data_IF_980865592624
#
_entry.id   IF_980865592624
#
_cell.length_a   1.000
_cell.length_b   1.000
_cell.length_c   1.000
_cell.angle_alpha   90.00
_cell.angle_beta   90.00
_cell.angle_gamma   90.00
#
_symmetry.space_group_name_H-M   'P 1'
#
loop_
_entity.id
_entity.type
_entity.pdbx_description
1 polymer ?
#
# COMPACT_ATOMS: atom_id res chain seq x y z
N UNK A 1 -24.74 -8.63 4.52
CA UNK A 1 -23.72 -7.56 4.63
C UNK A 1 -22.33 -7.83 3.82
N UNK A 2 -21.89 -7.14 2.64
CA UNK A 2 -20.26 -7.79 1.90
C UNK A 2 -19.80 -7.42 3.12
N UNK A 3 -18.98 -8.14 3.62
CA UNK A 3 -17.80 -9.12 4.11
C UNK A 3 -17.04 -7.52 3.85
N UNK A 4 -16.41 -6.77 4.86
CA UNK A 4 -15.04 -5.95 4.13
C UNK A 4 -14.44 -6.37 3.51
N UNK A 5 -14.02 -6.72 1.96
CA UNK A 5 -13.31 -7.13 1.44
C UNK A 5 -11.98 -6.42 1.59
N UNK A 6 -11.20 -7.16 2.29
CA UNK A 6 -9.74 -6.22 2.90
C UNK A 6 -8.79 -6.73 1.07
N UNK A 7 -8.04 -5.29 1.17
CA UNK A 7 -6.96 -5.60 -0.45
C UNK A 7 -6.28 -7.07 -0.08
N UNK A 8 -6.06 -7.43 1.27
CA UNK A 8 -5.13 -8.72 1.07
C UNK A 8 -5.76 -9.73 1.17
N UNK A 9 -7.78 -9.92 1.59
CA UNK A 9 -7.70 -11.27 1.17
C UNK A 9 -8.52 -11.30 -0.43
N UNK A 10 -8.82 -10.01 -0.99
CA UNK A 10 -9.04 -10.25 -2.73
C UNK A 10 -7.88 -10.70 -3.39
N UNK A 11 -6.43 -9.77 -2.93
CA UNK A 11 -4.97 -10.66 -3.26
C UNK A 11 -5.33 -12.08 -3.24
N UNK A 12 -5.14 -12.58 -2.13
CA UNK A 12 -5.52 -14.05 -1.86
C UNK A 12 -6.69 -14.79 -2.96
N UNK A 13 -7.71 -14.33 -2.72
CA UNK A 13 -8.54 -15.22 -3.26
C UNK A 13 -8.12 -15.06 -5.16
N UNK A 14 -7.92 -13.79 -5.64
CA UNK A 14 -7.62 -14.11 -7.13
C UNK A 14 -6.39 -14.89 -7.52
N UNK A 15 -5.54 -14.97 -6.41
CA UNK A 15 -4.02 -16.15 -6.61
C UNK A 15 -4.58 -17.40 -6.09
N UNK A 16 -5.78 -17.81 -5.39
CA UNK A 16 -5.56 -19.36 -4.92
C UNK A 16 -6.30 -20.01 -6.33
N UNK A 17 -6.86 -19.82 -7.04
CA UNK A 17 -7.34 -20.94 -8.85
C UNK A 17 -6.05 -20.90 -9.23
N UNK A 18 -4.78 -20.38 -8.82
CA UNK A 18 -3.63 -20.71 -10.04
C UNK A 18 -2.42 -21.61 -8.90
N UNK A 19 -2.31 -21.75 -7.48
CA UNK A 19 -1.76 -22.02 -6.36
C UNK A 19 -2.03 -23.73 -6.85
N UNK A 20 -1.28 -24.44 -7.03
CA UNK A 20 -1.49 -26.54 -7.74
C UNK A 20 -0.51 -26.60 -6.43
N UNK A 21 -0.74 -27.48 -5.76
CA UNK A 21 -0.06 -28.53 -5.14
C UNK A 21 -0.04 -28.57 -3.41
N UNK A 22 0.53 -29.41 -3.04
CA UNK A 22 0.91 -29.75 -1.21
C UNK A 22 2.11 -29.69 -0.83
N UNK A 23 2.75 -29.21 0.19
CA UNK A 23 3.78 -29.59 1.31
C UNK A 23 3.19 -30.16 2.73
N UNK A 24 4.44 -30.41 3.46
CA UNK A 24 4.37 -30.53 4.50
C UNK A 24 3.49 -30.08 5.70
N UNK A 25 3.36 -28.38 5.18
CA UNK A 25 2.94 -27.58 5.45
C UNK A 25 0.94 -27.57 5.09
N UNK A 26 0.78 -27.89 4.45
CA UNK A 26 -0.49 -28.06 3.48
C UNK A 26 -0.82 -27.93 2.54
N UNK A 27 -2.42 -27.53 2.29
CA UNK A 27 -2.44 -26.66 0.91
C UNK A 27 -1.44 -25.58 0.37
N UNK A 28 -1.16 -25.24 -0.94
CA UNK A 28 -0.66 -24.13 -1.00
C UNK A 28 -1.55 -23.05 -0.86
N UNK A 29 -1.74 -22.15 -0.39
CA UNK A 29 -2.41 -20.79 -0.66
C UNK A 29 -3.24 -20.95 0.51
N UNK A 30 -3.54 -22.16 1.27
CA UNK A 30 -4.24 -21.90 2.63
C UNK A 30 -3.73 -21.22 3.61
N UNK A 31 -4.90 -20.85 4.17
CA UNK A 31 -4.17 -19.94 5.60
C UNK A 31 -3.39 -20.41 7.09
N UNK A 32 -3.27 -21.60 7.05
CA UNK A 32 -2.26 -22.70 7.77
C UNK A 32 -0.60 -22.76 7.02
N UNK A 33 -1.12 -22.40 5.67
CA UNK A 33 -0.04 -22.45 4.76
C UNK A 33 0.68 -21.41 5.04
N UNK A 34 -0.19 -20.59 4.75
CA UNK A 34 0.47 -19.02 4.64
C UNK A 34 1.08 -18.65 6.05
N UNK A 35 0.51 -18.83 7.45
CA UNK A 35 0.82 -18.85 8.55
C UNK A 35 2.17 -19.23 8.51
N UNK A 36 2.01 -20.42 8.40
CA UNK A 36 3.58 -21.35 8.19
C UNK A 36 4.78 -20.47 7.80
N UNK A 37 4.66 -20.45 6.63
CA UNK A 37 6.11 -18.95 5.68
C UNK A 37 5.95 -18.29 6.39
N UNK A 38 4.72 -17.43 7.24
CA UNK A 38 4.92 -15.86 7.60
C UNK A 38 5.86 -16.18 9.33
N UNK A 39 5.24 -17.36 9.80
CA UNK A 39 6.29 -17.46 10.87
C UNK A 39 7.90 -18.43 10.41
N UNK A 40 8.06 -18.89 9.68
CA UNK A 40 9.44 -19.06 8.84
C UNK A 40 9.93 -17.84 8.94
N UNK A 41 9.50 -16.80 8.64
CA UNK A 41 10.26 -15.35 8.09
C UNK A 41 10.30 -14.30 9.24
N UNK A 42 9.96 -14.98 10.37
CA UNK A 42 9.88 -14.40 11.58
C UNK A 42 8.73 -13.54 12.26
N UNK A 43 7.11 -13.44 11.12
CA UNK A 43 6.07 -13.45 11.88
C UNK A 43 5.32 -14.54 12.88
N UNK A 44 4.39 -13.29 13.88
CA UNK A 44 3.66 -14.39 14.94
C UNK A 44 2.38 -15.05 14.06
N UNK A 45 2.30 -15.82 15.07
CA UNK A 45 0.98 -16.81 14.99
C UNK A 45 -0.77 -15.98 14.89
N UNK A 46 -1.23 -16.24 13.79
CA UNK A 46 -2.75 -15.72 13.73
C UNK A 46 -2.46 -13.67 13.00
N UNK A 47 -1.19 -13.68 13.24
CA UNK A 47 -1.24 -12.15 12.21
C UNK A 47 -1.36 -12.32 10.67
N UNK A 48 -1.60 -13.12 9.72
CA UNK A 48 -1.99 -13.43 8.45
C UNK A 48 -3.37 -13.58 8.43
N UNK A 49 -4.05 -14.13 9.72
CA UNK A 49 -6.08 -14.07 9.75
C UNK A 49 -6.09 -12.50 10.12
N UNK A 50 -5.38 -12.54 10.87
CA UNK A 50 -5.82 -10.43 11.21
C UNK A 50 -5.79 -9.86 10.14
N UNK A 51 -4.67 -10.22 9.26
CA UNK A 51 -4.32 -9.00 7.91
C UNK A 51 -5.49 -9.52 6.88
N UNK A 52 -5.47 -10.60 6.70
CA UNK A 52 -6.61 -10.95 5.49
C UNK A 52 -8.60 -10.66 5.83
N UNK A 53 -8.50 -10.87 7.12
CA UNK A 53 -10.00 -10.27 7.50
C UNK A 53 -10.47 -9.23 8.25
N UNK A 54 -8.94 -8.25 8.71
CA UNK A 54 -9.54 -7.37 10.03
C UNK A 54 -8.44 -6.10 9.41
N UNK A 55 -7.22 -6.32 8.51
CA UNK A 55 -6.27 -5.17 8.47
C UNK A 55 -6.03 -4.95 9.57
N UNK A 56 -5.72 -6.53 10.63
CA UNK A 56 -4.70 -6.21 11.71
C UNK A 56 -3.57 -6.35 11.53
N UNK A 57 -2.50 -5.42 11.61
CA UNK A 57 -1.18 -5.90 11.90
C UNK A 57 -0.21 -4.91 12.30
N UNK A 58 1.27 -5.42 12.15
CA UNK A 58 2.41 -4.42 12.69
C UNK A 58 2.76 -4.03 10.67
N UNK A 59 3.49 -2.98 10.26
CA UNK A 59 3.39 -2.65 9.04
C UNK A 59 4.42 -3.46 8.46
N UNK A 60 5.55 -4.30 9.20
CA UNK A 60 6.41 -5.11 9.02
C UNK A 60 5.64 -6.23 8.69
N UNK A 61 4.76 -7.13 9.18
CA UNK A 61 4.10 -8.32 9.41
C UNK A 61 3.16 -8.09 7.86
N UNK A 62 2.50 -6.80 7.63
CA UNK A 62 1.88 -6.41 6.59
C UNK A 62 2.91 -6.66 5.30
N UNK A 63 4.10 -5.83 5.35
CA UNK A 63 4.49 -5.94 4.40
C UNK A 63 6.06 -7.26 3.82
N UNK A 64 5.69 -7.74 5.18
CA UNK A 64 6.51 -9.49 5.20
C UNK A 64 5.31 -10.06 4.27
N UNK A 65 4.10 -9.95 4.40
CA UNK A 65 2.96 -10.61 3.88
C UNK A 65 2.41 -10.25 2.58
N UNK A 66 2.61 -8.81 1.93
CA UNK A 66 3.06 -8.38 0.68
C UNK A 66 3.93 -9.32 -0.14
N UNK A 67 5.30 -9.08 0.24
CA UNK A 67 6.22 -9.74 -0.16
C UNK A 67 5.96 -11.03 -0.44
N UNK A 68 5.48 -12.12 0.09
CA UNK A 68 4.88 -13.42 0.34
C UNK A 68 3.76 -13.58 -0.58
N UNK A 69 2.79 -12.70 -1.08
CA UNK A 69 1.64 -12.80 -1.98
C UNK A 69 2.51 -12.35 -3.43
N UNK A 70 3.40 -11.48 -3.13
CA UNK A 70 4.07 -11.20 -4.32
C UNK A 70 4.96 -12.68 -5.31
N UNK A 71 5.61 -13.15 -4.73
CA UNK A 71 6.40 -14.19 -4.42
C UNK A 71 5.81 -15.17 -5.69
N UNK A 72 4.53 -15.63 -4.67
CA UNK A 72 3.01 -16.59 -5.02
C UNK A 72 2.96 -16.52 -6.62
N UNK A 73 2.66 -14.85 -6.79
CA UNK A 73 2.06 -14.28 -7.81
C UNK A 73 3.09 -14.63 -9.30
N UNK A 74 4.38 -14.18 -8.56
CA UNK A 74 5.44 -14.67 -9.77
C UNK A 74 5.47 -16.33 -10.04
N UNK A 75 5.69 -17.11 -8.91
CA UNK A 75 5.52 -18.16 -8.95
C UNK A 75 4.49 -19.16 -10.02
N UNK A 76 3.29 -18.36 -9.95
CA UNK A 76 2.14 -18.78 -10.90
C UNK A 76 1.90 -18.37 -11.87
N UNK A 77 3.22 -17.35 -12.77
CA UNK A 77 3.16 -16.79 -13.80
C UNK A 77 2.23 -15.48 -13.83
N UNK A 78 1.80 -15.11 -12.75
CA UNK A 78 1.04 -14.18 -12.82
C UNK A 78 1.94 -12.64 -12.52
N UNK A 79 1.43 -11.71 -12.82
CA UNK A 79 1.55 -9.91 -12.30
C UNK A 79 1.17 -10.01 -10.89
N UNK A 80 2.16 -9.57 -10.22
CA UNK A 80 1.97 -9.35 -9.02
C UNK A 80 0.67 -7.98 -8.51
N UNK A 81 0.05 -8.34 -7.95
CA UNK A 81 -0.75 -6.48 -7.23
C UNK A 81 -0.44 -5.56 -7.03
N UNK A 82 -0.80 -4.40 -7.02
CA UNK A 82 0.17 -3.15 -6.39
C UNK A 82 -0.01 -3.54 -5.13
N UNK A 83 1.16 -2.77 -4.20
CA UNK A 83 1.25 -3.29 -2.41
C UNK A 83 -0.58 -2.44 -2.12
N UNK A 84 -0.89 -2.81 -1.10
CA UNK A 84 -2.21 -2.56 -0.58
C UNK A 84 -1.79 -0.78 -0.42
N UNK A 85 -2.57 0.08 -0.15
CA UNK A 85 -2.49 1.32 0.17
C UNK A 85 -2.18 1.37 1.81
N UNK A 86 -2.72 0.60 2.54
CA UNK A 86 -2.20 0.97 4.08
C UNK A 86 -0.83 0.21 4.31
N UNK A 87 -0.07 0.03 3.37
CA UNK A 87 1.41 -0.27 3.57
C UNK A 87 1.96 0.95 3.35
N UNK A 88 1.61 1.88 2.25
CA UNK A 88 1.72 3.37 2.33
C UNK A 88 1.47 3.98 3.28
N UNK A 89 0.13 3.98 4.01
CA UNK A 89 -0.23 4.56 5.15
C UNK A 89 0.63 3.81 6.70
N UNK A 90 1.30 2.74 6.25
CA UNK A 90 1.97 2.27 7.97
C UNK A 90 3.61 3.19 7.30
N UNK A 91 3.79 3.05 6.43
CA UNK A 91 5.55 3.88 6.29
C UNK A 91 5.53 5.17 6.11
N UNK A 92 4.26 5.66 6.23
CA UNK A 92 4.04 7.00 5.93
C UNK A 92 3.78 7.90 7.65
N UNK A 93 3.58 6.79 8.17
CA UNK A 93 3.19 7.14 9.89
C UNK A 93 4.32 7.05 10.57
N UNK A 94 5.62 6.50 10.24
CA UNK A 94 6.68 6.18 10.52
C UNK A 94 7.73 8.28 10.50
N UNK A 95 6.93 8.58 9.10
CA UNK A 95 7.69 9.63 8.86
C UNK A 95 6.40 11.01 9.02
N UNK A 96 5.47 10.77 9.24
CA UNK A 96 4.44 12.35 8.88
C UNK A 96 3.73 12.00 10.24
N UNK A 97 4.06 13.47 10.62
CA UNK A 97 2.91 13.76 11.92
C UNK A 97 1.82 13.68 11.79
N UNK A 98 0.79 14.09 12.82
CA UNK A 98 -0.63 13.59 13.17
C UNK A 98 -1.66 14.19 11.77
N UNK A 99 -1.50 15.69 11.66
CA UNK A 99 -2.26 15.95 10.89
C UNK A 99 -1.65 15.90 8.91
N UNK A 100 -0.78 15.35 8.51
CA UNK A 100 -0.50 14.79 7.45
C UNK A 100 -0.92 13.66 7.06
N UNK A 101 -0.77 13.12 7.94
CA UNK A 101 -1.14 11.50 8.25
C UNK A 101 -2.95 11.45 7.87
N UNK A 102 -3.68 12.60 8.14
CA UNK A 102 -5.13 12.23 8.13
C UNK A 102 -5.18 13.17 6.93
N UNK A 103 -4.40 13.57 6.18
CA UNK A 103 -4.89 14.43 4.58
C UNK A 103 -3.80 13.24 3.78
N UNK A 104 -2.88 12.40 3.68
CA UNK A 104 -2.22 11.06 3.27
C UNK A 104 -3.54 10.31 2.85
N UNK A 105 -4.12 9.82 4.91
CA UNK A 105 -5.06 8.92 4.52
C UNK A 105 -6.59 9.18 3.21
N UNK A 106 -6.76 10.50 3.70
CA UNK A 106 -8.25 10.52 2.76
C UNK A 106 -7.57 11.05 1.37
N UNK A 107 -6.32 11.67 1.07
CA UNK A 107 -6.25 10.98 -0.79
C UNK A 107 -6.21 10.14 -0.81
N UNK A 108 -5.72 8.83 -0.65
CA UNK A 108 -5.85 7.68 -1.06
C UNK A 108 -6.63 6.53 -1.25
N UNK A 109 -7.50 7.04 0.21
CA UNK A 109 -9.06 6.86 0.27
C UNK A 109 -10.11 7.07 -1.25
N UNK A 110 -9.81 8.28 -1.37
CA UNK A 110 -10.73 9.03 -2.05
C UNK A 110 -10.27 8.84 -3.54
N UNK A 111 -8.85 8.57 -3.91
CA UNK A 111 -7.88 8.10 -5.17
C UNK A 111 -8.71 6.85 -5.55
N UNK A 112 -8.68 5.72 -4.11
CA UNK A 112 -8.72 4.41 -4.48
C UNK A 112 -10.71 4.10 -4.48
N UNK A 113 -11.14 4.91 -4.14
CA UNK A 113 -12.45 5.50 -4.43
C UNK A 113 -12.60 5.53 -6.24
N UNK A 114 -12.11 6.01 -6.49
CA UNK A 114 -11.94 6.29 -8.25
C UNK A 114 -11.97 7.66 -8.28
N UNK A 115 -12.13 8.83 -7.58
CA UNK A 115 -11.89 9.91 -7.45
C UNK A 115 -10.83 10.93 -7.82
N UNK A 116 -10.88 12.11 -7.91
CA UNK A 116 -10.19 12.95 -8.36
C UNK A 116 -9.70 13.98 -7.24
N UNK A 117 -9.16 13.58 -5.86
CA UNK A 117 -8.95 14.52 -5.01
C UNK A 117 -7.96 15.11 -4.90
N UNK A 118 -7.96 16.68 -4.91
CA UNK A 118 -7.53 18.00 -4.33
C UNK A 118 -6.85 18.20 -3.42
N UNK A 119 -5.42 18.62 -3.31
CA UNK A 119 -5.32 19.22 -1.63
C UNK A 119 -3.79 20.60 -2.08
N UNK A 120 -3.95 21.06 -1.14
CA UNK A 120 -3.21 22.48 -1.06
C UNK A 120 -2.68 21.96 0.17
N UNK A 121 -1.26 22.15 0.15
CA UNK A 121 -0.65 22.44 1.75
C UNK A 121 0.23 23.28 1.69
N UNK A 122 -0.37 23.90 2.86
CA UNK A 122 0.48 25.22 3.09
C UNK A 122 1.39 25.28 4.32
N UNK A 123 2.20 25.97 4.24
CA UNK A 123 3.04 25.58 5.53
C UNK A 123 4.42 26.83 5.92
N UNK A 124 4.90 27.35 7.08
CA UNK A 124 6.56 27.42 6.45
C UNK A 124 7.50 26.63 5.92
N UNK A 125 8.70 27.39 6.14
CA UNK A 125 10.13 26.30 5.65
C UNK A 125 10.33 25.03 6.32
N UNK A 126 10.34 24.22 6.36
CA UNK A 126 11.20 22.96 7.06
C UNK A 126 10.01 22.29 8.02
N UNK A 127 8.84 22.19 7.68
CA UNK A 127 7.18 22.03 7.90
C UNK A 127 6.52 20.87 7.36
N UNK A 128 8.04 19.83 6.55
CA UNK A 128 8.04 18.44 6.07
C UNK A 128 6.57 17.86 5.43
N UNK A 129 6.77 19.59 4.30
CA UNK A 129 5.63 19.63 3.12
C UNK A 129 6.43 18.34 2.11
N UNK A 130 7.76 18.00 2.19
CA UNK A 130 8.49 17.89 1.23
C UNK A 130 8.35 15.88 1.47
N UNK A 131 8.30 15.99 2.88
CA UNK A 131 7.63 14.41 3.30
C UNK A 131 6.88 13.77 2.85
N UNK A 132 5.67 14.58 3.00
CA UNK A 132 4.39 14.70 2.47
C UNK A 132 3.84 14.35 0.83
N UNK A 133 4.67 14.79 0.35
CA UNK A 133 4.99 14.98 -1.18
C UNK A 133 5.57 13.73 -1.80
N UNK A 134 6.71 13.13 -1.00
CA UNK A 134 7.60 11.78 -1.22
C UNK A 134 6.93 11.24 -0.64
N UNK A 135 5.61 10.50 0.42
CA UNK A 135 5.34 9.86 0.50
C UNK A 135 4.04 9.56 -0.32
N UNK A 136 3.35 11.11 -1.10
CA UNK A 136 2.22 10.51 -2.02
C UNK A 136 2.93 9.97 -3.52
N UNK A 137 4.11 10.37 -3.49
CA UNK A 137 4.59 9.94 -4.90
C UNK A 137 4.65 8.51 -4.66
N UNK A 138 5.83 8.45 -3.55
CA UNK A 138 5.92 6.74 -3.72
C UNK A 138 4.40 5.91 -3.35
N UNK A 139 3.77 6.18 -3.12
CA UNK A 139 2.44 5.31 -3.34
C UNK A 139 1.45 5.72 -4.48
N UNK A 140 1.87 6.81 -4.85
CA UNK A 140 1.45 6.77 -6.42
C UNK A 140 1.99 6.12 -7.46
N UNK A 141 2.71 5.85 -7.64
CA UNK A 141 3.98 4.99 -8.36
C UNK A 141 3.80 3.66 -8.09
N UNK A 142 3.58 3.45 -6.87
CA UNK A 142 3.18 1.83 -6.47
C UNK A 142 1.94 0.92 -7.35
N UNK A 143 0.90 2.26 -7.55
CA UNK A 143 -0.48 2.34 -8.53
C UNK A 143 -0.30 1.88 -9.84
N UNK A 144 -0.71 0.59 -10.03
CA UNK A 144 -0.85 -0.06 -11.72
C UNK A 144 -1.33 1.41 -12.48
N UNK A 145 -0.66 1.50 -13.86
CA UNK A 145 -0.91 2.97 -14.52
C UNK A 145 -1.00 3.89 -14.39
N UNK A 146 -0.08 4.45 -13.06
CA UNK A 146 -0.29 5.86 -12.32
C UNK A 146 1.16 6.36 -12.34
N UNK A 147 1.74 7.13 -13.50
CA UNK A 147 2.54 7.68 -12.79
C UNK A 147 2.70 9.01 -12.97
N UNK A 148 3.39 9.09 -11.21
CA UNK A 148 3.02 10.39 -10.49
C UNK A 148 3.87 11.62 -11.37
N UNK A 149 3.47 12.77 -11.79
CA UNK A 149 3.85 13.64 -12.33
C UNK A 149 4.02 15.09 -11.21
N UNK A 150 5.51 15.25 -11.23
CA UNK A 150 5.97 15.89 -9.81
C UNK A 150 6.52 17.05 -10.37
N UNK A 151 5.67 18.45 -10.59
CA UNK A 151 5.90 19.96 -11.29
C UNK A 151 7.06 20.17 -9.97
N UNK A 152 8.01 21.12 -10.13
CA UNK A 152 8.32 21.50 -9.40
C UNK A 152 8.52 23.28 -9.61
N UNK A 153 7.31 24.31 -9.18
CA UNK A 153 7.10 25.48 -9.38
C UNK A 153 8.38 26.55 -9.17
N UNK A 154 9.36 25.89 -8.65
CA UNK A 154 10.26 27.24 -7.53
C UNK A 154 11.31 27.29 -9.30
N UNK A 155 12.10 28.28 -8.78
CA UNK A 155 13.36 28.76 -9.43
C UNK A 155 13.32 29.15 -10.58
N UNK A 156 13.57 28.37 -11.65
CA UNK A 156 13.77 29.37 -13.03
C UNK A 156 12.25 28.83 -13.52
N UNK A 157 11.16 28.23 -13.40
CA UNK A 157 10.33 27.70 -13.79
C UNK A 157 9.51 28.67 -13.22
N UNK A 158 9.79 29.50 -11.95
CA UNK A 158 8.52 30.43 -11.61
C UNK A 158 9.03 31.78 -12.22
N UNK A 159 9.59 31.90 -12.65
CA UNK A 159 9.17 33.29 -14.15
C UNK A 159 8.72 32.67 -14.83
N UNK A 160 8.50 31.71 -15.12
CA UNK A 160 7.37 32.04 -16.57
C UNK A 160 6.01 31.77 -16.33
N UNK A 161 6.01 31.25 -14.52
CA UNK A 161 4.36 31.36 -14.01
C UNK A 161 3.30 32.65 -13.97
N UNK A 162 2.76 32.70 -14.44
CA UNK A 162 1.58 33.89 -15.02
C UNK A 162 0.90 33.60 -14.26
N UNK A 163 0.40 34.92 -13.23
CA UNK A 163 -0.93 34.86 -12.67
C UNK A 163 -2.34 34.70 -13.75
N UNK A 164 -2.93 33.85 -13.14
CA UNK A 164 -4.76 34.34 -14.18
C UNK A 164 -5.49 34.82 -12.81
N UNK A 165 -5.38 36.53 -13.25
CA UNK A 165 -6.08 37.32 -12.59
C UNK A 165 -7.69 36.99 -12.83
#
# INVERSE_FOLDING_TARGET
MPESDTPWRRYLEDLRPHLKGRDHRGKKGSLRWLEALMAERGGRAGTVRNILYKDLGSPEEKERLYELLRELYREAGLEPPPPPAELFLESARKTLGRDKRRIFRRFLKELEAGERPQVVVVGGPATGKGVLLAALSRALSALPGREPFLLNLGGEVAQALVPLA
#
